data_IF_853296337770
#
_entry.id   IF_853296337770
#
_cell.length_a   1.000
_cell.length_b   1.000
_cell.length_c   1.000
_cell.angle_alpha   90.00
_cell.angle_beta   90.00
_cell.angle_gamma   90.00
#
_symmetry.space_group_name_H-M   'P 1'
#
loop_
_entity.id
_entity.type
_entity.pdbx_description
1 polymer ?
#
# COMPACT_ATOMS: atom_id res chain seq x y z
N UNK A 1 13.58 17.04 11.21
CA UNK A 1 12.53 16.54 11.32
C UNK A 1 12.06 15.89 13.06
N UNK A 2 10.85 16.26 13.45
CA UNK A 2 10.63 15.73 14.16
C UNK A 2 9.79 13.99 14.14
N UNK A 3 9.69 13.38 15.29
CA UNK A 3 9.47 11.68 15.42
C UNK A 3 7.75 11.88 14.95
N UNK A 4 6.92 12.57 14.74
CA UNK A 4 5.36 13.26 14.59
C UNK A 4 5.50 13.40 13.24
N UNK A 5 6.34 14.44 12.30
CA UNK A 5 6.46 14.38 10.79
C UNK A 5 6.66 13.37 10.47
N UNK A 6 7.98 12.73 10.61
CA UNK A 6 8.65 11.35 9.69
C UNK A 6 7.17 10.35 9.69
N UNK A 7 6.42 10.13 10.83
CA UNK A 7 5.46 9.30 11.31
C UNK A 7 3.97 9.69 10.33
N UNK A 8 3.92 10.84 10.10
CA UNK A 8 2.68 11.14 9.43
C UNK A 8 3.05 10.94 7.66
N UNK A 9 4.17 11.46 7.24
CA UNK A 9 4.90 11.47 6.02
C UNK A 9 4.66 9.69 5.31
N UNK A 10 5.04 9.13 6.28
CA UNK A 10 5.18 7.48 6.08
C UNK A 10 3.68 6.64 6.15
N UNK A 11 2.43 7.80 6.78
CA UNK A 11 1.49 7.01 7.22
C UNK A 11 0.86 7.69 5.77
N UNK A 12 0.95 8.64 5.15
CA UNK A 12 0.26 9.69 4.13
C UNK A 12 1.05 8.79 3.25
N UNK A 13 1.77 8.38 3.10
CA UNK A 13 2.67 7.80 1.55
C UNK A 13 2.24 6.29 1.69
N UNK A 14 1.84 6.04 2.49
CA UNK A 14 1.48 4.32 2.72
C UNK A 14 -0.32 4.70 2.71
N UNK A 15 -0.95 5.59 2.99
CA UNK A 15 -2.36 5.66 2.41
C UNK A 15 -2.54 6.14 0.81
N UNK A 16 -1.59 6.68 0.13
CA UNK A 16 -1.89 7.17 -1.14
C UNK A 16 -1.73 5.81 -1.66
N UNK A 17 -0.93 5.00 -1.52
CA UNK A 17 -0.42 3.79 -1.93
C UNK A 17 -1.08 2.83 -1.85
N UNK A 18 -1.91 2.57 -1.02
CA UNK A 18 -3.09 1.79 -0.59
C UNK A 18 -4.27 1.93 -1.36
N UNK A 19 -4.35 3.27 -1.28
CA UNK A 19 -5.84 4.34 -2.01
C UNK A 19 -5.35 3.84 -3.80
N UNK A 20 -4.08 4.05 -4.28
CA UNK A 20 -4.05 4.06 -5.53
C UNK A 20 -3.61 2.80 -5.75
N UNK A 21 -3.77 1.37 -5.23
CA UNK A 21 -3.17 -0.25 -5.78
C UNK A 21 -4.75 -0.47 -5.17
N UNK A 22 -5.44 -0.08 -4.94
CA UNK A 22 -6.78 -0.55 -4.61
C UNK A 22 -7.06 -1.23 -2.98
N UNK A 23 -5.97 -1.87 -2.47
CA UNK A 23 -5.39 -1.98 -1.20
C UNK A 23 -6.21 -1.62 0.36
N UNK A 24 -6.40 -0.70 0.06
CA UNK A 24 -6.88 0.12 1.41
C UNK A 24 -8.58 -0.31 1.12
N UNK A 25 -9.28 -0.89 1.97
CA UNK A 25 -10.25 -0.93 3.11
C UNK A 25 -11.05 0.19 2.43
N UNK A 26 -12.55 0.58 3.15
CA UNK A 26 -13.14 1.64 3.03
C UNK A 26 -12.92 2.22 4.18
N UNK A 27 -12.14 1.44 5.28
CA UNK A 27 -12.04 2.79 6.72
C UNK A 27 -10.87 3.07 6.54
N UNK A 28 -9.78 2.63 5.29
CA UNK A 28 -8.48 3.16 5.30
C UNK A 28 -8.83 4.53 4.15
N UNK A 29 -9.63 3.85 3.03
CA UNK A 29 -10.04 5.02 2.09
C UNK A 29 -10.53 6.25 3.53
N UNK A 30 -11.45 6.21 4.00
CA UNK A 30 -11.75 7.65 4.78
C UNK A 30 -11.14 7.76 5.78
N UNK A 31 -10.43 7.29 6.51
CA UNK A 31 -9.29 7.86 7.44
C UNK A 31 -7.87 8.47 6.17
N UNK A 32 -7.83 8.24 5.08
CA UNK A 32 -6.97 9.39 4.11
C UNK A 32 -7.92 10.47 3.98
N UNK A 33 -9.03 10.09 3.57
CA UNK A 33 -9.46 11.38 3.06
C UNK A 33 -10.05 12.46 4.05
N UNK A 34 -9.98 11.69 4.99
CA UNK A 34 -10.23 12.61 6.91
C UNK A 34 -8.99 13.66 6.40
N UNK A 35 -7.59 12.90 6.37
CA UNK A 35 -6.88 13.52 6.52
C UNK A 35 -6.18 14.31 5.60
N UNK A 36 -6.56 14.43 4.28
CA UNK A 36 -6.58 14.90 2.95
C UNK A 36 -7.42 16.02 3.25
N UNK A 37 -8.18 15.97 3.72
CA UNK A 37 -9.68 17.29 4.09
C UNK A 37 -9.10 17.97 5.27
N UNK A 38 -8.21 17.66 5.90
CA UNK A 38 -7.87 18.78 6.83
C UNK A 38 -6.58 19.39 6.56
N UNK A 39 -6.15 18.92 5.27
CA UNK A 39 -4.38 19.39 5.13
C UNK A 39 -5.11 20.42 3.95
N UNK A 40 -6.56 20.25 3.39
CA UNK A 40 -6.79 20.90 2.34
C UNK A 40 -7.50 22.44 3.42
N UNK A 41 -8.15 22.11 4.35
CA UNK A 41 -8.81 22.90 5.32
C UNK A 41 -8.01 23.78 5.88
N UNK A 42 -7.00 23.34 6.79
CA UNK A 42 -6.26 24.09 7.76
C UNK A 42 -4.90 24.29 7.67
N UNK A 43 -4.07 23.10 6.30
CA UNK A 43 -2.93 23.76 5.99
C UNK A 43 -2.78 23.44 4.54
N UNK A 44 -3.36 24.85 4.44
CA UNK A 44 -4.17 24.91 2.56
C UNK A 44 -2.42 24.60 1.57
N UNK A 45 -1.62 25.17 2.42
CA UNK A 45 -0.08 25.21 1.93
C UNK A 45 0.67 23.75 1.64
N UNK A 46 0.27 23.01 2.25
CA UNK A 46 0.90 21.50 2.25
C UNK A 46 0.06 20.78 1.37
N UNK A 47 -1.54 21.19 0.68
CA UNK A 47 -1.89 20.41 -0.22
C UNK A 47 -1.31 20.19 -1.81
N UNK A 48 -0.09 21.03 -1.84
CA UNK A 48 0.55 20.82 -3.52
C UNK A 48 1.57 19.66 -2.90
N UNK A 49 2.05 19.68 -2.09
CA UNK A 49 2.77 18.62 -1.67
C UNK A 49 2.52 17.20 -1.40
N UNK A 50 0.97 17.00 -0.87
CA UNK A 50 0.72 15.74 -0.96
C UNK A 50 0.08 15.45 -2.19
N UNK A 51 -1.03 16.23 -3.21
CA UNK A 51 -0.61 16.31 -4.51
C UNK A 51 0.49 15.58 -5.09
N UNK A 52 1.56 16.14 -5.19
CA UNK A 52 2.76 15.56 -5.61
C UNK A 52 3.38 13.78 -5.23
N UNK A 53 2.85 14.14 -3.94
CA UNK A 53 3.33 12.83 -3.23
C UNK A 53 2.16 11.80 -3.92
N UNK A 54 0.88 11.72 -4.01
CA UNK A 54 0.10 11.26 -4.94
C UNK A 54 0.30 10.70 -5.78
N UNK A 55 0.49 11.58 -7.06
CA UNK A 55 1.15 11.28 -8.15
C UNK A 55 2.52 10.38 -8.30
N UNK A 56 3.04 10.64 -7.19
CA UNK A 56 4.78 9.61 -7.03
C UNK A 56 4.83 9.24 -5.45
N UNK A 57 3.97 8.39 -4.82
CA UNK A 57 4.26 7.86 -3.74
C UNK A 57 5.43 7.63 -3.59
N UNK A 58 6.68 6.71 -4.38
CA UNK A 58 7.46 6.06 -3.75
C UNK A 58 9.08 7.40 -4.19
N UNK A 59 8.32 8.41 -4.65
CA UNK A 59 9.83 9.40 -4.64
C UNK A 59 10.26 9.84 -4.11
N UNK A 60 11.41 9.92 -3.24
CA UNK A 60 11.77 10.34 -2.36
C UNK A 60 11.87 12.01 -1.88
N UNK A 61 11.67 12.42 -3.63
CA UNK A 61 11.73 13.85 -3.62
C UNK A 61 10.41 14.46 -2.82
N UNK A 62 9.17 13.57 -3.17
CA UNK A 62 8.03 14.02 -2.84
C UNK A 62 7.84 14.03 -1.47
N UNK A 63 7.97 12.59 -1.00
CA UNK A 63 8.34 12.77 0.74
C UNK A 63 8.83 14.08 0.90
N UNK A 64 10.21 14.42 0.81
CA UNK A 64 10.96 15.48 1.34
C UNK A 64 9.98 16.65 1.74
N UNK A 65 9.57 16.62 0.49
CA UNK A 65 8.15 18.09 0.17
C UNK A 65 7.55 18.04 0.96
N UNK A 66 6.71 17.04 1.30
CA UNK A 66 5.26 17.04 2.11
C UNK A 66 6.01 17.19 3.71
N UNK A 67 6.72 16.58 4.55
CA UNK A 67 7.65 16.21 5.50
C UNK A 67 7.98 18.34 5.91
N UNK A 68 8.83 18.88 4.98
CA UNK A 68 9.11 19.98 4.86
C UNK A 68 7.72 21.32 4.93
N UNK A 69 6.71 21.04 3.99
CA UNK A 69 5.29 21.90 3.96
C UNK A 69 4.66 21.60 5.79
N UNK A 70 5.04 20.35 6.33
CA UNK A 70 4.10 19.90 7.01
C UNK A 70 4.84 20.63 8.39
N UNK A 71 6.19 20.68 8.34
CA UNK A 71 6.90 21.39 9.76
C UNK A 71 7.08 22.69 9.28
N UNK A 72 6.98 23.54 8.37
CA UNK A 72 6.62 25.17 7.86
C UNK A 72 5.02 25.40 8.29
N UNK A 73 4.24 24.94 8.33
CA UNK A 73 3.04 24.55 8.89
C UNK A 73 2.42 24.65 10.21
N UNK A 74 3.76 23.77 10.85
CA UNK A 74 3.25 23.22 11.72
C UNK A 74 1.87 22.47 12.18
N UNK A 75 1.99 21.55 11.26
CA UNK A 75 0.55 20.73 11.53
C UNK A 75 1.14 19.67 12.26
N UNK A 76 2.26 19.57 12.99
CA UNK A 76 2.33 18.32 14.53
C UNK A 76 2.06 19.22 15.71
N UNK A 77 1.58 20.89 16.01
CA UNK A 77 1.06 20.87 16.70
C UNK A 77 -0.97 20.92 16.71
N UNK A 78 -1.41 21.13 15.41
CA UNK A 78 -2.91 20.80 15.59
C UNK A 78 -3.49 19.13 16.19
N UNK A 79 -4.34 19.04 17.05
CA UNK A 79 -4.45 17.64 17.55
C UNK A 79 -5.36 16.89 16.29
N UNK A 80 -6.34 17.56 15.88
CA UNK A 80 -7.54 17.23 14.77
C UNK A 80 -6.46 16.47 13.76
N UNK A 81 -5.37 16.73 13.38
CA UNK A 81 -3.98 16.26 12.18
C UNK A 81 -3.93 15.19 12.83
N UNK A 82 -2.83 15.14 14.40
CA UNK A 82 -2.50 14.02 14.98
C UNK A 82 -3.51 13.08 15.45
N UNK A 83 -5.06 13.17 15.02
CA UNK A 83 -5.85 12.24 15.64
C UNK A 83 -5.66 11.30 14.25
N UNK A 84 -6.05 12.58 13.28
CA UNK A 84 -6.42 12.10 11.61
C UNK A 84 -5.52 11.01 10.77
N UNK A 85 -4.45 11.26 11.13
CA UNK A 85 -2.76 10.46 11.04
C UNK A 85 -2.56 8.99 12.16
N UNK A 86 -3.45 9.25 13.39
CA UNK A 86 -3.47 8.02 13.89
C UNK A 86 -4.19 6.94 13.64
N UNK A 87 -5.37 7.62 13.62
CA UNK A 87 -6.53 6.37 12.88
C UNK A 87 -6.36 6.04 11.43
N UNK A 88 -5.40 7.10 10.65
CA UNK A 88 -4.54 6.51 9.28
C UNK A 88 -3.79 5.18 9.45
N UNK A 89 -2.87 5.47 10.41
CA UNK A 89 -1.98 4.33 10.95
C UNK A 89 -2.38 3.61 11.61
N UNK A 90 -3.61 3.32 12.51
CA UNK A 90 -4.08 2.65 12.90
C UNK A 90 -5.00 1.71 11.58
N UNK A 91 -5.64 2.21 10.72
CA UNK A 91 -6.31 1.54 9.46
C UNK A 91 -5.29 0.77 8.69
N UNK A 92 -3.92 1.44 8.27
CA UNK A 92 -2.69 0.90 7.89
C UNK A 92 -2.46 -0.21 8.25
N UNK A 93 -2.12 -0.68 9.65
CA UNK A 93 -1.67 -1.70 10.54
C UNK A 93 -2.94 -2.49 10.30
N UNK A 94 -4.10 -2.01 10.40
CA UNK A 94 -5.42 -3.04 10.25
C UNK A 94 -4.69 -4.19 8.95
N UNK A 95 -4.55 -3.33 8.06
CA UNK A 95 -4.29 -3.67 6.40
C UNK A 95 -3.19 -5.04 6.32
N UNK A 96 -2.02 -4.73 7.53
CA UNK A 96 -0.96 -5.34 7.53
C UNK A 96 -1.22 -6.26 8.10
N UNK A 97 -2.38 -6.75 9.43
CA UNK A 97 -2.56 -7.78 10.34
C UNK A 97 -3.23 -8.44 9.57
N UNK A 98 -4.17 -8.37 8.96
CA UNK A 98 -4.88 -9.21 7.51
C UNK A 98 -3.95 -10.20 7.11
N UNK A 99 -4.11 -11.54 7.56
CA UNK A 99 -3.36 -12.58 6.97
C UNK A 99 -3.54 -12.24 5.33
N UNK A 100 -2.62 -11.88 4.67
CA UNK A 100 -2.54 -12.43 3.33
C UNK A 100 -3.05 -13.61 2.84
N UNK A 101 -3.84 -13.75 2.14
CA UNK A 101 -5.06 -15.31 1.95
C UNK A 101 -3.88 -16.25 1.51
N UNK A 102 -3.88 -17.21 2.52
CA UNK A 102 -2.72 -18.28 2.73
C UNK A 102 -2.65 -18.25 0.79
N UNK A 103 -1.50 -18.68 0.20
CA UNK A 103 -1.68 -18.90 -1.12
C UNK A 103 -2.26 -20.28 -1.64
N UNK A 104 -3.00 -20.66 -3.04
CA UNK A 104 -3.70 -21.52 -3.28
C UNK A 104 -2.52 -22.69 -3.00
N UNK A 105 -1.52 -22.89 -3.44
CA UNK A 105 -0.44 -23.55 -3.60
C UNK A 105 1.04 -22.97 -3.37
N UNK A 106 1.37 -23.02 -2.07
CA UNK A 106 2.69 -22.64 -1.42
C UNK A 106 3.30 -23.87 -1.45
N UNK A 107 4.94 -23.96 -1.70
CA UNK A 107 6.12 -24.72 -2.35
C UNK A 107 7.47 -24.00 -1.86
N UNK A 108 8.10 -24.80 -1.04
CA UNK A 108 9.55 -24.34 -0.43
C UNK A 108 10.18 -24.41 -2.11
N UNK A 109 10.37 -25.68 -2.89
CA UNK A 109 10.65 -26.10 -3.96
C UNK A 109 9.47 -27.09 -4.80
N UNK A 110 9.11 -26.24 -6.11
CA UNK A 110 8.34 -26.71 -7.25
C UNK A 110 9.32 -26.94 -8.15
N UNK A 111 9.73 -28.31 -8.86
CA UNK A 111 10.54 -28.74 -9.91
C UNK A 111 9.47 -29.45 -10.69
N UNK A 112 9.06 -29.32 -11.81
CA UNK A 112 8.12 -29.64 -13.12
C UNK A 112 9.38 -30.19 -13.79
N UNK A 113 9.24 -31.69 -14.22
CA UNK A 113 9.85 -32.27 -15.39
C UNK A 113 9.29 -32.36 -16.67
N UNK A 114 8.70 -31.76 -16.99
CA UNK A 114 7.56 -32.00 -18.42
C UNK A 114 6.76 -30.80 -18.51
N UNK A 115 5.83 -30.54 -17.95
CA UNK A 115 4.33 -29.82 -18.10
C UNK A 115 3.96 -28.96 -16.70
N UNK A 116 3.77 -28.09 -16.59
CA UNK A 116 3.02 -27.48 -15.54
C UNK A 116 1.81 -26.49 -15.78
N UNK A 117 0.57 -26.55 -15.70
CA UNK A 117 -0.12 -26.05 -16.35
C UNK A 117 -1.34 -25.37 -15.10
N UNK A 118 -1.69 -24.13 -15.53
CA UNK A 118 -3.04 -23.91 -14.62
C UNK A 118 -4.16 -23.20 -15.51
N UNK A 119 -5.23 -23.73 -14.98
CA UNK A 119 -6.13 -22.80 -15.88
C UNK A 119 -7.58 -22.28 -15.24
N UNK A 120 -7.55 -21.53 -15.33
CA UNK A 120 -9.27 -20.97 -14.76
C UNK A 120 -9.36 -20.80 -12.90
N UNK A 121 -8.20 -20.39 -12.90
CA UNK A 121 -8.62 -19.95 -11.29
C UNK A 121 -8.70 -18.99 -10.76
N UNK A 122 -9.98 -18.97 -10.27
CA UNK A 122 -10.28 -17.83 -9.62
C UNK A 122 -9.97 -17.48 -8.00
N UNK A 123 -9.25 -16.60 -7.40
CA UNK A 123 -8.32 -16.68 -6.38
C UNK A 123 -8.51 -15.05 -5.52
N UNK A 124 -9.06 -15.12 -4.11
CA UNK A 124 -8.61 -14.42 -3.17
C UNK A 124 -7.91 -13.13 -2.74
N UNK A 125 -6.22 -14.33 -3.61
CA UNK A 125 -5.48 -14.10 -3.16
C UNK A 125 -3.94 -14.46 -4.33
N UNK A 126 -3.12 -14.81 -3.33
CA UNK A 126 -1.69 -14.87 -4.59
C UNK A 126 -1.99 -16.97 -5.01
N UNK A 127 -1.81 -16.87 -6.09
CA UNK A 127 -2.30 -18.41 -6.51
C UNK A 127 -1.09 -19.13 -6.11
N UNK A 128 0.29 -19.17 -6.68
CA UNK A 128 1.11 -19.67 -6.16
C UNK A 128 2.79 -19.03 -5.87
N UNK A 129 3.12 -19.69 -4.72
CA UNK A 129 3.94 -19.22 -4.19
C UNK A 129 5.10 -20.27 -4.26
N UNK A 130 6.30 -19.93 -4.79
CA UNK A 130 7.22 -20.90 -4.58
C UNK A 130 8.76 -19.97 -4.23
N UNK A 131 9.45 -20.60 -3.62
CA UNK A 131 10.91 -20.43 -3.33
C UNK A 131 11.80 -20.40 -3.65
N UNK A 132 11.76 -21.68 -4.42
CA UNK A 132 12.74 -22.17 -5.51
C UNK A 132 11.85 -22.64 -6.63
N UNK A 133 11.25 -22.53 -8.17
CA UNK A 133 10.39 -23.37 -8.93
C UNK A 133 11.58 -23.86 -10.01
N UNK A 134 11.63 -24.49 -10.44
CA UNK A 134 12.44 -25.18 -11.74
C UNK A 134 11.62 -25.86 -12.51
N UNK A 135 11.66 -25.36 -14.04
CA UNK A 135 10.38 -25.65 -14.52
C UNK A 135 11.51 -26.32 -16.08
N UNK A 136 11.76 -27.69 -16.39
CA UNK A 136 12.38 -28.30 -17.17
C UNK A 136 11.63 -28.17 -18.78
N UNK A 137 10.44 -28.12 -18.88
CA UNK A 137 9.81 -27.80 -20.43
C UNK A 137 8.79 -27.06 -20.08
N UNK A 138 7.58 -27.18 -20.74
CA UNK A 138 6.79 -26.27 -20.86
C UNK A 138 5.82 -25.77 -19.56
N UNK A 139 5.32 -24.87 -19.12
CA UNK A 139 4.91 -23.64 -18.17
C UNK A 139 3.58 -23.31 -19.02
N UNK A 140 2.12 -23.49 -18.75
CA UNK A 140 0.84 -22.50 -19.11
C UNK A 140 0.51 -22.25 -17.95
N UNK A 141 0.12 -20.85 -17.50
CA UNK A 141 -0.72 -20.32 -16.69
C UNK A 141 -1.81 -19.54 -17.89
N UNK A 142 -3.24 -20.15 -17.43
CA UNK A 142 -4.03 -18.87 -18.20
C UNK A 142 -5.94 -19.01 -17.01
N UNK A 143 -6.27 -18.05 -17.34
CA UNK A 143 -7.53 -17.95 -17.51
C UNK A 143 -7.69 -17.75 -15.45
N UNK A 144 -6.58 -16.86 -14.83
CA UNK A 144 -6.51 -16.46 -13.59
C UNK A 144 -7.40 -15.36 -13.30
N UNK A 145 -8.20 -15.61 -12.26
CA UNK A 145 -9.47 -14.30 -12.32
C UNK A 145 -9.11 -13.98 -10.36
N UNK A 146 -7.89 -13.09 -10.29
CA UNK A 146 -7.81 -12.67 -9.22
C UNK A 146 -8.24 -11.64 -8.41
N UNK A 147 -9.15 -11.50 -7.33
CA UNK A 147 -10.05 -10.61 -6.79
C UNK A 147 -9.29 -10.25 -5.19
N UNK A 148 -8.72 -8.88 -5.21
CA UNK A 148 -8.22 -8.65 -3.85
C UNK A 148 -6.90 -8.88 -3.80
N UNK A 149 -5.70 -9.10 -4.65
CA UNK A 149 -4.46 -8.97 -4.54
C UNK A 149 -3.30 -8.41 -5.13
N UNK A 150 -2.57 -7.33 -4.71
CA UNK A 150 -1.42 -6.45 -5.48
C UNK A 150 -0.82 -7.75 -6.18
N UNK A 151 -0.13 -7.47 -7.22
CA UNK A 151 1.19 -8.14 -7.98
C UNK A 151 2.80 -7.82 -7.38
N UNK A 152 2.96 -8.30 -5.91
CA UNK A 152 4.38 -7.88 -5.91
C UNK A 152 5.09 -9.34 -6.94
N UNK A 153 5.80 -8.37 -7.57
CA UNK A 153 6.74 -8.98 -7.92
C UNK A 153 8.03 -9.17 -7.33
N UNK A 154 8.69 -10.34 -6.88
CA UNK A 154 9.60 -11.11 -6.42
C UNK A 154 10.65 -11.30 -8.13
#
# INVERSE_FOLDING_TARGET
MDPFTLSAVAAITAGALAVGNGAASAAGKDAYEKVKGLIAGRFAKVSPAVTLLEAQPQAEAARISLAASLEESQAQRDEAFRDAVGHLLEALLTLRDRPAAAPLFDFDRLQAAKRFEIRDVTALGTVIKARKAVFDDEVVISGIRQTGGSPEKY
#
